data_IF_571433919156
#
_entry.id   IF_571433919156
#
_cell.length_a   1.000
_cell.length_b   1.000
_cell.length_c   1.000
_cell.angle_alpha   90.00
_cell.angle_beta   90.00
_cell.angle_gamma   90.00
#
_symmetry.space_group_name_H-M   'P 1'
#
loop_
_entity.id
_entity.type
_entity.pdbx_description
1 polymer ?
#
# COMPACT_ATOMS: atom_id res chain seq x y z
N UNK A 1 -37.51 17.63 6.86
CA UNK A 1 -37.79 17.46 5.05
C UNK A 1 -39.05 16.17 5.23
N UNK A 2 -40.20 16.11 5.69
CA UNK A 2 -41.45 16.38 4.73
C UNK A 2 -41.47 15.61 3.66
N UNK A 3 -42.39 14.23 3.19
CA UNK A 3 -43.64 14.41 2.56
C UNK A 3 -43.50 14.35 0.94
N UNK A 4 -44.40 14.32 0.76
CA UNK A 4 -45.71 13.39 0.56
C UNK A 4 -45.84 12.04 -0.27
N UNK A 5 -46.69 10.80 0.12
CA UNK A 5 -47.39 10.47 0.90
C UNK A 5 -48.89 9.99 0.30
N UNK A 6 -49.37 9.54 -1.16
CA UNK A 6 -51.01 9.61 -1.33
C UNK A 6 -51.13 8.01 -1.37
N UNK A 7 -52.25 8.15 -0.36
CA UNK A 7 -53.24 6.81 -0.71
C UNK A 7 -54.09 7.19 -1.47
N UNK A 8 -54.57 6.33 -2.09
CA UNK A 8 -56.67 6.98 -2.60
C UNK A 8 -57.29 5.20 -2.75
N UNK A 9 -58.20 5.57 -2.19
CA UNK A 9 -59.24 4.60 -1.90
C UNK A 9 -60.21 4.82 -2.74
N UNK A 10 -61.11 3.97 -3.33
CA UNK A 10 -62.67 4.34 -3.62
C UNK A 10 -63.22 2.98 -3.61
N UNK A 11 -64.54 3.39 -2.75
CA UNK A 11 -65.53 2.60 -2.34
C UNK A 11 -66.82 2.82 -3.13
N UNK A 12 -67.27 2.08 -2.95
CA UNK A 12 -68.74 0.99 -2.83
C UNK A 12 -69.63 2.53 -3.34
N UNK A 13 -70.51 2.80 -4.11
CA UNK A 13 -72.07 3.31 -3.71
C UNK A 13 -72.77 2.47 -4.49
N UNK A 14 -73.80 1.98 -3.78
CA UNK A 14 -75.15 1.52 -4.09
C UNK A 14 -76.27 2.99 -4.35
N UNK A 15 -76.85 2.55 -5.14
CA UNK A 15 -78.28 4.21 -5.08
C UNK A 15 -79.76 3.16 -5.42
N UNK A 16 -80.46 3.61 -4.61
CA UNK A 16 -81.51 2.75 -4.78
C UNK A 16 -83.17 4.21 -4.69
N UNK A 17 -84.07 3.41 -5.33
CA UNK A 17 -85.16 3.93 -4.97
C UNK A 17 -85.41 5.69 -5.69
N UNK A 18 -86.65 5.87 -6.64
CA UNK A 18 -87.58 6.76 -6.47
C UNK A 18 -89.16 6.10 -6.59
N UNK A 19 -90.08 6.24 -5.66
CA UNK A 19 -91.06 5.24 -5.62
C UNK A 19 -92.00 6.07 -5.47
N UNK A 20 -93.00 6.84 -6.40
CA UNK A 20 -94.40 7.63 -5.82
C UNK A 20 -95.78 6.92 -6.06
N UNK A 21 -96.22 6.99 -5.20
CA UNK A 21 -97.29 6.93 -4.88
C UNK A 21 -98.56 7.27 -3.94
N UNK A 22 -99.31 7.81 -5.00
CA UNK A 22 -100.89 8.51 -4.04
C UNK A 22 -102.12 8.03 -4.63
N UNK A 23 -103.11 7.37 -4.57
CA UNK A 23 -104.11 7.81 -3.66
C UNK A 23 -104.87 9.25 -3.98
N UNK A 24 -106.04 8.79 -3.59
CA UNK A 24 -106.61 8.64 -2.32
C UNK A 24 -108.62 8.45 -2.71
N UNK A 25 -109.53 7.55 -2.22
CA UNK A 25 -110.36 7.93 -1.12
C UNK A 25 -111.87 8.02 -1.79
N UNK A 26 -112.84 7.89 -1.23
CA UNK A 26 -113.04 6.67 -0.43
C UNK A 26 -115.11 7.00 -0.38
N UNK A 27 -115.97 6.21 0.34
CA UNK A 27 -116.89 6.61 0.80
C UNK A 27 -118.11 6.71 0.07
N UNK A 28 -118.60 5.84 0.02
CA UNK A 28 -120.04 5.42 0.50
C UNK A 28 -120.29 3.65 1.03
N UNK A 29 -120.94 3.31 1.85
CA UNK A 29 -121.66 2.68 2.49
C UNK A 29 -122.65 2.54 2.26
N UNK A 30 -123.39 1.09 2.81
CA UNK A 30 -124.21 0.49 3.99
C UNK A 30 -125.48 0.87 3.73
N UNK A 31 -126.13 -0.21 4.86
CA UNK A 31 -127.61 -0.19 4.82
C UNK A 31 -127.72 -0.96 3.29
N UNK A 32 -128.46 -2.24 3.75
CA UNK A 32 -129.41 -2.81 4.84
C UNK A 32 -131.07 -2.29 4.41
N UNK A 33 -131.97 -2.84 3.98
CA UNK A 33 -132.95 -3.66 4.64
C UNK A 33 -133.66 -5.05 3.76
N UNK A 34 -133.98 -5.97 4.00
CA UNK A 34 -134.89 -6.89 4.01
C UNK A 34 -135.39 -7.28 5.51
N UNK A 35 -136.77 -6.99 5.50
CA UNK A 35 -137.52 -8.56 5.75
C UNK A 35 -139.37 -7.89 5.79
N UNK A 36 -140.03 -8.58 5.87
CA UNK A 36 -140.52 -9.66 6.99
C UNK A 36 -141.29 -10.50 6.30
N UNK A 37 -141.03 -12.02 6.93
CA UNK A 37 -142.39 -12.62 7.57
C UNK A 37 -143.40 -12.65 6.38
N UNK A 38 -143.95 -14.45 6.22
CA UNK A 38 -144.67 -15.17 7.24
C UNK A 38 -144.05 -16.66 6.51
N UNK A 39 -143.64 -17.73 7.04
CA UNK A 39 -143.96 -18.90 7.54
C UNK A 39 -144.84 -19.98 6.16
N UNK A 40 -144.82 -20.98 6.06
CA UNK A 40 -144.35 -22.07 6.32
C UNK A 40 -144.85 -23.26 5.61
N UNK A 41 -143.51 -24.22 5.78
CA UNK A 41 -143.38 -25.98 5.88
C UNK A 41 -144.28 -26.63 4.79
N UNK A 42 -143.83 -27.63 3.98
CA UNK A 42 -144.60 -29.10 3.62
C UNK A 42 -144.98 -29.19 5.12
N UNK A 43 -146.22 -30.54 4.90
CA UNK A 43 -146.14 -31.76 3.88
C UNK A 43 -147.14 -32.53 3.44
N UNK A 44 -147.22 -33.43 2.43
CA UNK A 44 -148.36 -34.47 2.72
C UNK A 44 -149.50 -34.13 2.73
N UNK A 45 -149.96 -35.34 1.10
CA UNK A 45 -150.98 -36.09 1.29
C UNK A 45 -152.28 -35.42 0.79
N UNK A 46 -152.76 -35.54 -0.32
CA UNK A 46 -153.89 -36.54 -0.49
C UNK A 46 -155.60 -36.72 0.02
N UNK A 47 -156.33 -36.59 -1.38
CA UNK A 47 -157.88 -36.44 -0.79
C UNK A 47 -158.65 -35.89 0.26
N UNK A 48 -159.71 -34.93 -0.44
CA UNK A 48 -160.80 -35.55 -1.28
C UNK A 48 -161.43 -34.63 -1.96
N UNK A 49 -162.48 -34.89 -2.59
CA UNK A 49 -163.25 -33.68 -3.55
C UNK A 49 -164.43 -32.96 -2.73
N UNK A 50 -163.66 -32.16 -3.06
CA UNK A 50 -164.46 -30.39 -3.17
C UNK A 50 -164.29 -29.44 -4.74
N UNK A 51 -165.17 -30.46 -5.43
CA UNK A 51 -164.77 -29.71 -7.00
C UNK A 51 -165.48 -28.14 -7.03
N UNK A 52 -165.98 -27.66 -8.10
CA UNK A 52 -166.70 -26.56 -8.50
C UNK A 52 -166.29 -25.33 -8.35
N UNK A 53 -166.12 -25.32 -7.15
CA UNK A 53 -165.33 -23.59 -7.02
C UNK A 53 -164.34 -22.85 -7.33
N UNK A 54 -163.17 -24.13 -7.38
CA UNK A 54 -161.87 -23.28 -7.54
C UNK A 54 -161.06 -22.42 -9.12
N UNK A 55 -162.12 -23.82 -10.11
CA UNK A 55 -161.81 -22.95 -11.73
C UNK A 55 -162.76 -21.84 -11.71
N UNK A 56 -163.55 -21.69 -11.80
CA UNK A 56 -164.26 -20.09 -11.92
C UNK A 56 -162.81 -19.01 -11.36
N UNK A 57 -162.74 -18.98 -10.56
CA UNK A 57 -161.71 -18.05 -9.81
C UNK A 57 -160.19 -18.34 -10.53
N UNK A 58 -159.71 -19.46 -11.01
CA UNK A 58 -158.44 -19.30 -11.45
C UNK A 58 -158.77 -19.08 -13.10
N UNK A 59 -159.46 -19.15 -14.17
CA UNK A 59 -159.55 -18.65 -15.07
C UNK A 59 -159.43 -17.11 -15.53
N UNK A 60 -160.49 -16.13 -14.04
CA UNK A 60 -160.33 -15.07 -14.06
C UNK A 60 -158.97 -13.97 -13.35
N UNK A 61 -158.26 -14.67 -12.63
CA UNK A 61 -157.28 -14.28 -12.45
C UNK A 61 -156.36 -14.67 -13.51
N UNK A 62 -156.17 -15.80 -13.98
CA UNK A 62 -154.95 -16.04 -14.85
C UNK A 62 -155.54 -14.90 -16.49
N UNK A 63 -155.95 -14.34 -16.99
CA UNK A 63 -156.61 -13.78 -18.00
C UNK A 63 -155.48 -12.51 -17.85
N UNK A 64 -156.30 -11.72 -16.79
CA UNK A 64 -155.58 -9.86 -16.66
C UNK A 64 -154.02 -9.99 -16.23
N UNK A 65 -153.86 -10.96 -15.56
CA UNK A 65 -152.43 -10.74 -14.68
C UNK A 65 -151.18 -11.01 -15.95
N UNK A 66 -151.39 -12.03 -17.11
CA UNK A 66 -150.58 -12.24 -18.49
C UNK A 66 -150.39 -11.15 -19.48
N UNK A 67 -151.84 -10.62 -19.50
CA UNK A 67 -151.62 -9.21 -20.32
C UNK A 67 -151.25 -8.37 -20.01
N UNK A 68 -151.46 -7.76 -18.39
CA UNK A 68 -150.27 -6.68 -17.70
C UNK A 68 -148.75 -6.95 -17.95
N UNK A 69 -148.25 -8.06 -17.16
CA UNK A 69 -146.84 -8.10 -17.26
C UNK A 69 -146.33 -8.01 -19.22
N UNK A 70 -147.14 -8.85 -19.89
CA UNK A 70 -146.48 -8.73 -21.39
C UNK A 70 -146.01 -7.02 -21.86
N UNK A 71 -147.18 -6.44 -21.03
CA UNK A 71 -147.00 -4.84 -22.07
C UNK A 71 -145.75 -3.83 -21.50
N UNK A 72 -145.76 -4.42 -20.07
CA UNK A 72 -144.67 -3.95 -19.48
C UNK A 72 -143.39 -4.16 -19.51
N UNK A 73 -143.27 -5.84 -19.90
CA UNK A 73 -141.81 -6.07 -20.43
C UNK A 73 -141.55 -5.58 -21.75
N UNK A 74 -142.49 -5.25 -22.71
CA UNK A 74 -142.27 -4.91 -23.97
C UNK A 74 -141.50 -3.54 -23.73
N UNK A 75 -142.60 -2.71 -23.59
CA UNK A 75 -141.98 -0.80 -23.26
C UNK A 75 -140.51 -1.15 -22.57
N UNK A 76 -140.33 -1.83 -21.57
CA UNK A 76 -138.72 -1.70 -21.18
C UNK A 76 -137.41 -2.03 -22.27
N UNK A 77 -137.92 -3.42 -22.89
CA UNK A 77 -136.65 -3.85 -23.50
C UNK A 77 -136.81 -2.88 -24.77
N UNK A 78 -137.03 -2.33 -25.55
CA UNK A 78 -137.20 -1.61 -26.63
C UNK A 78 -136.44 -0.48 -26.31
N UNK A 79 -136.47 0.42 -25.13
CA UNK A 79 -136.09 1.55 -25.04
C UNK A 79 -134.46 1.59 -24.38
N UNK A 80 -134.14 0.24 -23.71
CA UNK A 80 -132.87 0.10 -23.06
C UNK A 80 -131.90 -0.21 -23.84
N UNK A 81 -131.92 -1.15 -24.95
CA UNK A 81 -130.87 -1.57 -25.72
C UNK A 81 -129.73 -0.94 -26.66
N UNK A 82 -130.92 0.27 -27.37
CA UNK A 82 -129.85 0.65 -28.59
C UNK A 82 -128.41 1.85 -28.11
N UNK A 83 -128.89 2.31 -26.81
CA UNK A 83 -127.50 3.50 -26.59
C UNK A 83 -126.41 2.73 -25.59
N UNK A 84 -126.00 1.90 -25.41
CA UNK A 84 -125.39 1.54 -24.82
C UNK A 84 -124.06 0.41 -25.29
N UNK A 85 -124.34 -0.46 -26.34
CA UNK A 85 -123.57 -1.23 -27.64
C UNK A 85 -122.83 0.15 -28.24
N UNK A 86 -123.29 1.55 -28.60
CA UNK A 86 -122.59 2.26 -29.58
C UNK A 86 -121.75 2.44 -29.23
N UNK A 87 -121.59 3.28 -27.88
CA UNK A 87 -120.40 3.47 -27.30
C UNK A 87 -119.25 2.37 -27.01
N UNK A 88 -119.67 1.16 -26.77
CA UNK A 88 -118.12 0.20 -26.58
C UNK A 88 -117.12 0.02 -27.86
N UNK A 89 -118.21 0.26 -28.93
CA UNK A 89 -117.47 0.05 -30.36
C UNK A 89 -116.47 0.49 -30.75
N UNK A 90 -116.92 2.29 -30.53
CA UNK A 90 -115.94 3.35 -31.03
C UNK A 90 -114.65 3.38 -29.90
N UNK A 91 -114.90 2.90 -28.90
CA UNK A 91 -113.78 3.32 -27.97
C UNK A 91 -112.65 1.97 -27.93
N UNK A 92 -113.62 0.92 -28.73
CA UNK A 92 -112.45 -0.68 -29.17
C UNK A 92 -111.68 0.11 -30.21
N UNK A 93 -112.49 0.82 -31.30
CA UNK A 93 -111.80 1.19 -32.42
C UNK A 93 -110.23 1.94 -32.70
N UNK A 94 -110.84 2.98 -31.41
CA UNK A 94 -109.85 4.09 -30.99
C UNK A 94 -108.33 3.32 -30.59
N UNK A 95 -108.65 2.37 -29.42
CA UNK A 95 -107.81 1.87 -28.97
C UNK A 95 -106.94 0.87 -29.82
N UNK A 96 -107.61 0.23 -30.66
CA UNK A 96 -106.85 -0.84 -31.51
C UNK A 96 -105.86 0.38 -32.83
N UNK A 97 -106.72 1.38 -32.68
CA UNK A 97 -105.90 2.15 -33.89
C UNK A 97 -104.99 3.26 -33.62
N UNK A 98 -104.75 2.99 -32.10
CA UNK A 98 -103.93 3.63 -31.46
C UNK A 98 -102.74 2.48 -31.29
N UNK A 99 -102.89 1.32 -30.61
CA UNK A 99 -101.91 0.39 -30.73
C UNK A 99 -101.12 0.16 -31.74
N UNK A 100 -102.20 0.41 -33.16
CA UNK A 100 -101.17 -0.81 -34.45
C UNK A 100 -100.20 0.41 -34.43
N UNK A 101 -100.59 1.77 -34.67
CA UNK A 101 -100.36 3.02 -35.07
C UNK A 101 -98.91 3.06 -34.16
N UNK A 102 -99.00 2.40 -33.28
CA UNK A 102 -97.56 2.37 -32.21
C UNK A 102 -96.56 1.41 -32.49
N UNK A 103 -97.20 0.26 -32.82
CA UNK A 103 -96.34 -0.48 -33.40
C UNK A 103 -95.63 -0.95 -34.45
N UNK A 104 -96.63 0.02 -35.43
CA UNK A 104 -95.68 0.57 -37.07
C UNK A 104 -94.67 1.14 -36.54
N UNK A 105 -94.54 2.28 -35.68
CA UNK A 105 -93.43 3.38 -35.26
C UNK A 105 -92.59 2.64 -34.86
N UNK A 106 -92.91 1.63 -33.99
CA UNK A 106 -91.53 1.23 -33.32
C UNK A 106 -90.64 -0.48 -34.57
N UNK A 107 -91.34 -0.82 -35.34
CA UNK A 107 -91.25 -1.27 -36.45
C UNK A 107 -90.25 -0.36 -37.53
N UNK A 108 -90.56 0.80 -37.75
CA UNK A 108 -89.81 1.89 -38.41
C UNK A 108 -88.37 2.20 -37.51
N UNK A 109 -88.36 2.25 -36.52
CA UNK A 109 -87.35 2.11 -35.59
C UNK A 109 -86.03 1.46 -35.98
N UNK A 110 -86.90 0.16 -35.50
CA UNK A 110 -85.90 -0.98 -35.38
C UNK A 110 -85.24 -1.06 -37.24
N UNK A 111 -85.87 -1.07 -37.93
CA UNK A 111 -85.91 -1.37 -39.54
C UNK A 111 -84.41 -0.48 -40.05
N UNK A 112 -84.66 1.38 -39.22
CA UNK A 112 -84.04 2.52 -39.34
C UNK A 112 -82.72 1.44 -38.64
N UNK A 113 -82.61 1.50 -37.07
CA UNK A 113 -81.50 0.73 -36.42
C UNK A 113 -80.50 -0.31 -36.85
N UNK A 114 -81.38 -1.00 -37.86
CA UNK A 114 -80.67 -2.45 -38.58
C UNK A 114 -80.28 -1.96 -39.88
N UNK A 115 -80.64 -0.93 -40.63
CA UNK A 115 -79.79 -0.14 -41.72
C UNK A 115 -78.35 0.39 -40.91
N UNK A 116 -78.18 1.34 -39.66
CA UNK A 116 -77.28 1.90 -39.17
C UNK A 116 -76.01 0.75 -38.69
N UNK A 117 -76.97 -0.39 -38.54
CA UNK A 117 -75.87 -1.34 -37.68
C UNK A 117 -75.11 -2.21 -39.22
N UNK A 118 -75.74 -2.40 -40.18
CA UNK A 118 -74.96 -2.75 -41.32
C UNK A 118 -74.06 -2.07 -42.15
N UNK A 119 -73.84 -0.50 -41.84
CA UNK A 119 -73.07 0.36 -42.05
C UNK A 119 -72.08 0.65 -41.44
N UNK A 120 -72.09 0.14 -40.41
CA UNK A 120 -70.94 0.30 -38.67
C UNK A 120 -70.38 -1.28 -39.47
N UNK A 121 -71.14 -1.95 -39.95
CA UNK A 121 -70.06 -3.26 -39.52
C UNK A 121 -69.39 -3.56 -41.07
N UNK A 122 -69.73 -2.56 -42.34
CA UNK A 122 -69.09 -2.41 -43.17
C UNK A 122 -68.05 -1.41 -43.02
N UNK A 123 -68.02 -0.65 -42.28
CA UNK A 123 -67.06 0.39 -42.02
C UNK A 123 -65.81 -0.49 -41.06
N UNK A 124 -66.44 -1.28 -40.09
CA UNK A 124 -65.88 -2.36 -39.35
C UNK A 124 -64.76 -3.46 -40.35
N UNK A 125 -65.14 -4.24 -41.13
CA UNK A 125 -65.12 -5.08 -42.10
C UNK A 125 -63.73 -3.88 -42.83
N UNK A 126 -63.95 -2.69 -43.25
CA UNK A 126 -63.36 -1.94 -44.34
C UNK A 126 -61.63 -1.61 -43.31
N UNK A 127 -61.86 -1.40 -42.15
CA UNK A 127 -60.94 -1.35 -41.37
C UNK A 127 -60.06 -2.19 -40.99
N UNK A 128 -60.42 -3.10 -40.93
CA UNK A 128 -60.27 -4.70 -40.29
C UNK A 128 -58.90 -5.29 -41.65
N UNK A 129 -59.30 -4.92 -42.81
CA UNK A 129 -58.16 -5.25 -43.98
C UNK A 129 -57.08 -4.18 -43.85
N UNK A 130 -57.50 -2.90 -43.84
CA UNK A 130 -56.95 -2.05 -43.63
C UNK A 130 -55.76 -1.83 -42.58
N UNK A 131 -55.94 -2.72 -41.44
CA UNK A 131 -55.31 -3.29 -40.33
C UNK A 131 -53.98 -3.98 -40.91
N UNK A 132 -54.87 -5.55 -41.51
CA UNK A 132 -54.17 -6.50 -42.23
C UNK A 132 -53.24 -6.55 -43.15
N UNK A 133 -53.35 -5.51 -44.29
CA UNK A 133 -52.46 -4.66 -44.83
C UNK A 133 -51.24 -4.14 -44.22
N UNK A 134 -51.56 -3.07 -43.30
CA UNK A 134 -50.40 -2.91 -42.51
C UNK A 134 -49.34 -3.08 -41.84
N UNK A 135 -50.24 -4.67 -41.05
CA UNK A 135 -49.75 -5.77 -40.75
C UNK A 135 -48.24 -6.09 -41.76
N UNK A 136 -48.81 -6.51 -42.80
CA UNK A 136 -48.14 -7.75 -43.60
C UNK A 136 -46.76 -6.51 -44.23
N UNK A 137 -47.31 -5.59 -44.01
CA UNK A 137 -46.07 -4.46 -44.65
C UNK A 137 -44.99 -4.29 -43.39
N UNK A 138 -45.66 -3.98 -42.41
CA UNK A 138 -44.67 -4.11 -41.06
C UNK A 138 -43.59 -5.40 -41.04
N UNK A 139 -44.51 -6.46 -41.15
CA UNK A 139 -43.54 -7.50 -40.55
C UNK A 139 -42.69 -7.87 -41.82
N UNK A 140 -43.00 -7.30 -43.35
CA UNK A 140 -42.48 -7.59 -44.58
C UNK A 140 -40.61 -6.75 -43.95
N UNK A 141 -41.45 -5.07 -44.08
CA UNK A 141 -40.16 -4.40 -43.21
C UNK A 141 -38.94 -5.09 -42.34
N UNK A 142 -39.54 -5.22 -41.37
CA UNK A 142 -38.90 -6.34 -40.16
C UNK A 142 -37.85 -7.09 -40.64
N UNK A 143 -38.20 -8.07 -41.72
CA UNK A 143 -37.37 -9.17 -42.01
C UNK A 143 -36.18 -9.25 -42.92
N UNK A 144 -36.83 -7.60 -43.71
CA UNK A 144 -35.67 -7.06 -44.42
C UNK A 144 -34.64 -6.24 -43.83
N UNK A 145 -35.21 -5.86 -42.66
CA UNK A 145 -34.07 -5.18 -41.38
C UNK A 145 -33.25 -5.81 -40.64
N UNK A 146 -34.01 -7.53 -39.92
CA UNK A 146 -33.48 -8.58 -40.15
C UNK A 146 -31.89 -9.12 -40.79
N UNK A 147 -33.09 -9.47 -42.22
CA UNK A 147 -31.71 -9.95 -43.02
C UNK A 147 -30.65 -8.72 -43.27
N UNK A 148 -30.95 -7.62 -43.42
CA UNK A 148 -30.08 -6.30 -43.45
C UNK A 148 -28.80 -5.92 -42.17
N UNK A 149 -29.22 -6.65 -41.22
CA UNK A 149 -28.56 -6.41 -39.70
C UNK A 149 -27.59 -7.87 -40.04
N UNK A 150 -27.65 -9.25 -40.39
CA UNK A 150 -27.16 -9.75 -40.53
C UNK A 150 -26.29 -9.94 -41.26
N UNK A 151 -26.57 -9.39 -42.54
CA UNK A 151 -25.62 -9.03 -43.61
C UNK A 151 -24.34 -8.01 -43.01
N UNK A 152 -25.09 -7.28 -42.27
CA UNK A 152 -23.50 -6.17 -41.66
C UNK A 152 -22.61 -7.02 -40.69
N UNK A 153 -23.28 -7.89 -39.78
CA UNK A 153 -22.26 -8.59 -38.79
C UNK A 153 -21.73 -9.99 -39.40
N UNK A 154 -22.33 -10.51 -40.41
CA UNK A 154 -21.97 -11.04 -40.84
C UNK A 154 -20.05 -10.65 -41.82
N UNK A 155 -20.60 -9.85 -42.40
CA UNK A 155 -19.20 -8.70 -42.83
C UNK A 155 -18.24 -8.08 -42.03
N UNK A 156 -18.73 -7.18 -40.74
CA UNK A 156 -17.97 -6.81 -39.63
C UNK A 156 -17.14 -7.67 -39.04
N UNK A 157 -18.00 -8.87 -38.43
CA UNK A 157 -17.09 -10.05 -38.14
C UNK A 157 -16.07 -10.91 -38.92
N UNK A 158 -16.64 -10.82 -40.05
CA UNK A 158 -15.24 -11.34 -41.37
C UNK A 158 -14.55 -10.52 -41.60
N UNK A 159 -14.32 -8.97 -41.22
CA UNK A 159 -13.21 -7.82 -41.96
C UNK A 159 -12.46 -8.27 -40.06
N UNK A 160 -12.73 -8.36 -39.43
CA UNK A 160 -12.11 -8.38 -37.38
C UNK A 160 -11.51 -9.36 -37.66
N UNK A 161 -11.87 -10.33 -38.41
CA UNK A 161 -11.30 -11.88 -37.89
C UNK A 161 -9.82 -12.17 -39.11
N UNK A 162 -10.08 -11.10 -40.60
CA UNK A 162 -8.52 -11.34 -41.21
C UNK A 162 -8.38 -10.08 -40.82
N UNK A 163 -8.43 -8.99 -40.23
CA UNK A 163 -7.69 -7.70 -39.16
C UNK A 163 -6.81 -8.69 -38.33
N UNK A 164 -7.48 -9.62 -37.38
CA UNK A 164 -6.59 -10.59 -36.28
C UNK A 164 -5.85 -11.14 -37.04
N UNK A 165 -6.35 -12.30 -37.72
CA UNK A 165 -5.05 -13.53 -38.73
C UNK A 165 -3.79 -11.87 -38.92
N UNK A 166 -4.36 -10.70 -39.93
CA UNK A 166 -2.90 -10.20 -40.46
C UNK A 166 -1.98 -9.65 -39.20
N UNK A 167 -2.42 -9.27 -37.58
CA UNK A 167 -1.89 -9.06 -36.65
C UNK A 167 -1.42 -10.09 -35.67
N UNK A 168 -1.87 -11.35 -36.14
CA UNK A 168 -1.13 -12.59 -35.78
C UNK A 168 0.02 -13.26 -36.30
N UNK A 169 -0.07 -12.88 -37.96
CA UNK A 169 1.30 -13.03 -38.84
C UNK A 169 2.68 -12.63 -39.04
N UNK A 170 2.15 -10.34 -37.86
CA UNK A 170 2.96 -9.83 -37.92
C UNK A 170 3.63 -9.79 -36.76
N UNK A 171 2.60 -10.93 -35.71
CA UNK A 171 3.42 -10.91 -34.38
C UNK A 171 4.16 -11.37 -34.79
N UNK A 172 4.15 -13.21 -35.26
CA UNK A 172 4.90 -14.30 -35.39
C UNK A 172 6.52 -13.62 -36.12
N UNK A 173 6.31 -12.69 -36.86
CA UNK A 173 7.60 -12.66 -37.80
C UNK A 173 8.26 -11.52 -36.66
N UNK A 174 7.62 -10.50 -35.97
CA UNK A 174 8.52 -9.93 -35.07
C UNK A 174 9.37 -10.67 -33.84
N UNK A 175 8.34 -12.07 -33.19
CA UNK A 175 8.72 -13.30 -32.12
C UNK A 175 10.08 -13.58 -32.63
N UNK A 176 9.70 -14.13 -34.35
CA UNK A 176 10.90 -14.78 -34.91
C UNK A 176 12.16 -13.84 -35.16
N UNK A 177 12.78 -12.86 -35.86
CA UNK A 177 13.22 -11.37 -35.49
C UNK A 177 13.95 -11.17 -34.37
N UNK A 178 13.08 -11.26 -33.32
CA UNK A 178 13.37 -11.20 -32.03
C UNK A 178 14.54 -12.40 -31.31
N UNK A 179 14.14 -13.46 -31.78
CA UNK A 179 15.00 -14.79 -31.61
C UNK A 179 16.04 -15.08 -31.99
N UNK A 180 16.04 -14.82 -33.40
CA UNK A 180 17.43 -14.58 -34.13
C UNK A 180 18.37 -13.28 -33.51
N UNK A 181 18.06 -12.16 -33.37
CA UNK A 181 18.53 -11.05 -32.49
C UNK A 181 19.39 -11.20 -31.04
N UNK A 182 18.24 -11.96 -30.39
CA UNK A 182 18.91 -12.71 -28.51
C UNK A 182 20.48 -13.96 -29.62
N UNK A 183 19.79 -14.72 -30.25
CA UNK A 183 20.91 -15.73 -30.65
C UNK A 183 22.12 -15.33 -31.15
N UNK A 184 22.03 -14.60 -32.19
CA UNK A 184 22.98 -13.34 -32.06
C UNK A 184 23.68 -12.61 -31.13
N UNK A 185 22.79 -12.43 -30.02
CA UNK A 185 23.41 -11.27 -29.41
C UNK A 185 24.25 -12.45 -28.20
N UNK A 186 23.88 -13.17 -27.82
CA UNK A 186 24.53 -14.72 -26.90
C UNK A 186 25.73 -15.14 -27.79
N UNK A 187 25.69 -15.32 -29.04
CA UNK A 187 26.82 -15.75 -29.73
C UNK A 187 27.83 -15.18 -29.30
N UNK A 188 27.27 -13.42 -29.54
CA UNK A 188 28.52 -12.51 -29.63
C UNK A 188 28.86 -12.39 -28.28
N UNK A 189 28.13 -12.49 -27.14
CA UNK A 189 28.24 -12.70 -25.87
C UNK A 189 29.43 -13.50 -25.22
N UNK A 190 29.04 -15.50 -25.64
CA UNK A 190 29.96 -16.47 -25.87
C UNK A 190 31.23 -16.11 -26.31
N UNK A 191 31.67 -15.21 -27.29
CA UNK A 191 32.94 -15.26 -28.12
C UNK A 191 34.03 -14.45 -26.97
N UNK A 192 33.00 -13.00 -26.81
CA UNK A 192 33.79 -12.06 -25.65
C UNK A 192 33.86 -12.49 -24.28
N UNK A 193 33.45 -13.45 -23.91
CA UNK A 193 33.83 -14.27 -22.74
C UNK A 193 34.94 -15.23 -22.91
N UNK A 194 35.13 -15.91 -23.93
CA UNK A 194 35.48 -16.57 -24.18
C UNK A 194 37.27 -16.00 -24.76
N UNK A 195 37.34 -14.54 -25.56
CA UNK A 195 38.88 -13.62 -25.60
C UNK A 195 38.91 -13.28 -23.89
N UNK A 196 38.29 -12.85 -23.15
CA UNK A 196 38.16 -12.19 -21.74
C UNK A 196 39.26 -13.54 -20.92
N UNK A 197 38.63 -14.43 -21.10
CA UNK A 197 39.45 -15.84 -20.46
C UNK A 197 40.49 -15.86 -20.79
N UNK A 198 40.70 -15.79 -22.39
CA UNK A 198 42.46 -16.04 -22.38
C UNK A 198 43.23 -14.78 -22.35
N UNK A 199 42.60 -13.62 -22.35
CA UNK A 199 43.65 -12.65 -22.01
C UNK A 199 43.85 -12.71 -20.48
N UNK A 200 42.60 -12.88 -19.42
CA UNK A 200 43.59 -13.18 -18.27
C UNK A 200 44.15 -14.55 -17.77
N UNK A 201 44.23 -14.94 -18.33
CA UNK A 201 44.84 -16.45 -18.10
C UNK A 201 46.30 -16.28 -18.54
N UNK A 202 46.41 -15.69 -19.91
CA UNK A 202 47.97 -14.78 -20.27
C UNK A 202 48.38 -13.84 -19.30
N UNK A 203 47.75 -13.09 -18.52
CA UNK A 203 48.09 -12.26 -16.97
C UNK A 203 48.24 -13.02 -16.23
N UNK A 204 47.79 -13.68 -15.38
CA UNK A 204 47.45 -14.27 -14.52
C UNK A 204 49.09 -15.07 -14.51
N UNK A 205 49.60 -15.58 -15.85
CA UNK A 205 51.08 -16.61 -16.59
C UNK A 205 52.42 -15.43 -16.25
N UNK A 206 51.85 -14.23 -16.61
CA UNK A 206 53.00 -13.17 -17.11
C UNK A 206 53.14 -12.64 -15.24
N UNK A 207 52.00 -11.97 -14.69
CA UNK A 207 52.51 -11.74 -12.93
C UNK A 207 53.16 -12.95 -12.53
N UNK A 208 52.49 -14.26 -12.54
CA UNK A 208 53.02 -15.25 -12.32
C UNK A 208 54.61 -15.49 -12.35
N UNK A 209 54.79 -15.19 -13.46
CA UNK A 209 56.89 -15.34 -13.39
C UNK A 209 57.54 -14.23 -12.75
N UNK A 210 56.81 -12.77 -13.04
CA UNK A 210 57.23 -11.56 -12.27
C UNK A 210 57.37 -12.20 -10.84
N UNK A 211 56.69 -12.39 -10.32
CA UNK A 211 56.84 -12.80 -8.80
C UNK A 211 58.21 -13.63 -8.27
N UNK A 212 58.31 -14.49 -9.50
CA UNK A 212 59.16 -15.14 -9.34
C UNK A 212 60.65 -14.94 -9.47
N UNK A 213 60.86 -14.01 -10.65
CA UNK A 213 61.23 -13.44 -10.72
C UNK A 213 62.15 -12.46 -9.42
N UNK A 214 61.06 -12.05 -8.33
CA UNK A 214 61.12 -11.31 -7.93
C UNK A 214 61.73 -12.03 -6.34
N UNK A 215 61.51 -13.28 -6.18
CA UNK A 215 61.69 -14.20 -5.04
C UNK A 215 62.96 -14.40 -5.63
N UNK A 216 63.63 -14.77 -6.59
CA UNK A 216 64.65 -15.11 -7.08
C UNK A 216 65.74 -13.84 -6.08
N UNK A 217 65.56 -12.42 -6.89
CA UNK A 217 66.32 -11.70 -6.81
C UNK A 217 66.13 -11.42 -4.98
N UNK A 218 64.83 -11.34 -4.33
CA UNK A 218 65.05 -11.37 -3.23
C UNK A 218 66.11 -12.21 -1.99
N UNK A 219 65.96 -13.93 -2.78
CA UNK A 219 66.72 -14.78 -1.79
C UNK A 219 68.31 -14.33 -2.16
N UNK A 220 68.88 -13.52 -3.58
CA UNK A 220 70.05 -13.34 -3.91
C UNK A 220 70.70 -11.85 -2.70
N UNK A 221 69.23 -11.20 -2.42
CA UNK A 221 69.52 -9.94 -1.79
C UNK A 221 70.10 -10.48 -0.02
N UNK A 222 69.30 -11.27 0.96
CA UNK A 222 69.09 -11.96 1.72
C UNK A 222 70.78 -12.28 1.62
N UNK A 223 71.20 -12.46 0.66
CA UNK A 223 72.75 -13.88 1.28
C UNK A 223 73.87 -12.67 1.13
N UNK A 224 73.32 -11.49 0.47
CA UNK A 224 74.59 -10.49 0.20
C UNK A 224 74.27 -9.63 1.60
N UNK A 225 73.47 -9.50 2.37
CA UNK A 225 73.38 -8.98 3.32
C UNK A 225 73.73 -9.89 5.03
N UNK A 226 73.60 -11.15 4.82
CA UNK A 226 74.29 -11.60 5.71
C UNK A 226 75.42 -11.95 5.73
N UNK A 227 76.46 -12.11 4.14
CA UNK A 227 77.90 -11.64 3.79
C UNK A 227 78.56 -10.35 4.54
N UNK A 228 77.52 -9.60 4.29
CA UNK A 228 78.06 -7.96 4.82
C UNK A 228 78.08 -8.40 6.62
N UNK A 229 76.81 -8.73 7.09
CA UNK A 229 76.76 -8.58 8.81
C UNK A 229 78.16 -9.59 9.31
N UNK A 230 78.48 -10.09 8.62
CA UNK A 230 79.30 -11.55 9.34
C UNK A 230 80.37 -10.92 8.69
N UNK A 231 80.44 -10.37 7.74
CA UNK A 231 82.14 -8.96 7.67
C UNK A 231 82.02 -7.82 9.00
N UNK A 232 81.06 -7.31 9.25
CA UNK A 232 81.08 -6.26 10.56
C UNK A 232 81.28 -6.90 11.70
N UNK A 233 80.59 -7.79 12.37
CA UNK A 233 80.73 -8.76 13.41
C UNK A 233 82.25 -9.14 13.92
N UNK A 234 83.16 -9.13 12.44
CA UNK A 234 84.64 -9.76 12.79
C UNK A 234 85.10 -8.19 12.96
N UNK A 235 84.80 -6.90 12.47
CA UNK A 235 85.55 -6.17 12.93
C UNK A 235 85.35 -5.18 14.11
N UNK A 236 83.45 -5.73 14.68
CA UNK A 236 83.47 -4.87 15.77
C UNK A 236 84.32 -5.65 17.56
N UNK A 237 85.17 -6.25 17.03
CA UNK A 237 86.01 -6.95 18.12
C UNK A 237 87.24 -6.13 18.31
N UNK A 238 86.83 -4.65 18.07
CA UNK A 238 87.69 -3.81 17.89
C UNK A 238 88.26 -3.08 19.75
N UNK A 239 89.26 -3.64 19.77
CA UNK A 239 89.68 -2.54 20.95
C UNK A 239 89.32 -1.61 22.02
N UNK A 240 88.31 -1.87 23.18
CA UNK A 240 87.91 -1.36 23.82
C UNK A 240 88.98 -0.66 25.14
N UNK A 241 88.76 0.29 25.16
CA UNK A 241 89.99 0.70 26.00
C UNK A 241 89.61 2.43 27.40
N UNK A 242 89.10 1.73 28.30
CA UNK A 242 88.86 2.62 29.23
C UNK A 242 89.09 2.07 31.06
N UNK A 243 89.09 3.19 31.38
CA UNK A 243 89.28 3.15 33.01
C UNK A 243 88.65 4.65 33.58
N UNK A 244 88.30 4.11 34.72
CA UNK A 244 87.33 4.96 36.05
C UNK A 244 88.25 4.69 37.18
N UNK A 245 89.20 6.05 37.59
CA UNK A 245 89.77 6.07 38.77
C UNK A 245 89.27 6.59 40.41
N UNK A 246 89.64 6.85 41.17
CA UNK A 246 88.91 7.45 42.58
C UNK A 246 90.17 7.53 43.90
N UNK A 247 90.24 8.36 44.05
CA UNK A 247 91.50 8.63 45.42
C UNK A 247 90.55 7.76 46.69
N UNK A 248 91.70 6.46 47.22
CA UNK A 248 91.53 5.88 48.03
C UNK A 248 91.22 7.04 49.69
N UNK A 249 91.72 7.57 49.54
CA UNK A 249 91.29 8.87 51.17
C UNK A 249 91.94 10.27 50.42
N UNK A 250 90.55 10.61 51.01
CA UNK A 250 90.30 12.30 50.85
C UNK A 250 91.60 13.25 51.73
N UNK A 251 92.12 14.08 51.04
CA UNK A 251 93.32 14.82 52.13
C UNK A 251 93.63 16.18 51.34
N UNK A 252 93.86 17.17 51.99
CA UNK A 252 94.85 18.25 51.67
C UNK A 252 95.88 18.54 50.88
N UNK A 253 95.88 18.92 49.76
CA UNK A 253 97.18 19.01 48.95
C UNK A 253 97.21 20.27 48.46
N UNK A 254 98.42 20.74 47.76
CA UNK A 254 98.13 21.79 47.34
C UNK A 254 99.25 21.69 46.53
N UNK A 255 99.51 22.05 45.11
CA UNK A 255 100.76 22.05 44.13
C UNK A 255 101.62 20.52 43.84
N UNK A 256 100.57 19.82 43.39
CA UNK A 256 100.40 18.07 43.50
C UNK A 256 99.77 17.94 42.44
N UNK A 257 100.21 16.84 41.81
CA UNK A 257 99.24 15.65 40.78
C UNK A 257 98.34 14.75 41.78
N UNK A 258 97.21 15.32 41.78
CA UNK A 258 96.44 14.15 42.10
C UNK A 258 96.64 12.81 41.65
N UNK A 259 96.69 11.79 43.44
CA UNK A 259 96.76 10.01 42.82
C UNK A 259 95.58 9.77 42.97
N UNK A 260 95.35 8.74 41.99
CA UNK A 260 93.56 7.90 41.79
C UNK A 260 94.28 6.24 41.63
N UNK A 261 94.22 5.86 43.36
CA UNK A 261 94.92 4.29 43.85
C UNK A 261 93.49 3.54 43.60
N UNK A 262 92.12 4.21 43.78
CA UNK A 262 91.01 3.52 43.74
C UNK A 262 90.62 3.41 42.35
N UNK A 263 90.99 2.02 41.80
CA UNK A 263 90.30 1.88 40.38
C UNK A 263 89.39 1.11 40.21
N UNK A 264 88.46 1.71 39.64
CA UNK A 264 86.67 1.19 39.66
C UNK A 264 86.68 0.15 38.28
N UNK A 265 87.19 0.69 37.83
CA UNK A 265 87.10 0.01 36.09
C UNK A 265 88.37 0.31 35.00
N UNK A 266 88.72 -0.82 34.29
CA UNK A 266 89.72 -0.67 33.49
C UNK A 266 89.92 -1.82 32.74
N UNK A 267 89.46 -1.83 31.00
CA UNK A 267 89.99 -2.50 30.31
C UNK A 267 90.54 -2.21 29.20
N UNK A 268 91.60 -3.08 29.00
CA UNK A 268 93.17 -3.02 28.22
C UNK A 268 93.98 -1.60 28.20
N UNK A 269 93.75 -1.30 29.41
CA UNK A 269 95.25 -0.77 29.70
C UNK A 269 96.30 -1.79 30.56
N UNK A 270 97.61 -2.11 30.44
CA UNK A 270 98.70 -2.71 30.87
C UNK A 270 99.05 -1.52 32.20
N UNK A 271 99.31 -0.41 31.92
CA UNK A 271 100.34 0.48 32.42
C UNK A 271 99.62 0.66 34.39
N UNK A 272 98.54 0.04 34.59
CA UNK A 272 97.66 0.46 35.50
C UNK A 272 98.39 1.06 37.44
N UNK A 273 99.61 -0.03 37.22
CA UNK A 273 100.59 -0.17 38.54
C UNK A 273 101.33 1.55 38.35
N UNK A 274 101.99 1.52 37.47
CA UNK A 274 102.35 3.15 37.17
C UNK A 274 101.17 4.61 37.19
N UNK A 275 100.95 3.96 36.85
CA UNK A 275 98.87 5.48 37.51
C UNK A 275 98.65 5.37 39.01
N UNK A 276 98.36 3.91 39.38
CA UNK A 276 98.33 4.06 40.84
C UNK A 276 99.20 4.95 41.24
N UNK A 277 100.67 4.88 41.09
CA UNK A 277 101.75 5.50 42.14
C UNK A 277 102.25 6.66 41.62
N UNK A 278 101.70 7.04 40.02
CA UNK A 278 102.18 8.43 40.12
C UNK A 278 101.34 9.24 39.51
N UNK A 279 99.60 9.56 39.39
CA UNK A 279 98.81 9.74 39.19
C UNK A 279 98.62 10.16 37.51
N UNK A 280 99.38 9.39 36.54
CA UNK A 280 99.77 9.84 35.05
C UNK A 280 99.25 8.69 34.73
N UNK A 281 98.09 8.84 33.72
CA UNK A 281 97.34 8.02 32.61
C UNK A 281 98.90 8.40 31.57
N UNK A 282 99.30 6.87 30.99
CA UNK A 282 100.16 7.07 29.63
C UNK A 282 99.29 6.41 29.02
N UNK A 283 99.27 6.84 27.39
CA UNK A 283 98.83 6.59 26.44
C UNK A 283 99.36 5.18 25.82
N UNK A 284 98.49 3.85 25.81
CA UNK A 284 99.02 2.90 25.23
C UNK A 284 98.86 2.52 23.59
N UNK A 285 97.79 3.23 23.17
CA UNK A 285 97.34 3.04 22.21
C UNK A 285 96.66 4.54 21.09
N UNK A 286 97.31 4.71 19.95
CA UNK A 286 97.00 5.93 19.54
C UNK A 286 95.12 6.26 19.26
N UNK A 287 94.75 7.04 19.47
CA UNK A 287 93.36 7.16 19.53
C UNK A 287 92.53 8.82 19.60
N UNK A 288 91.47 8.39 19.88
CA UNK A 288 90.38 9.79 19.97
C UNK A 288 89.97 9.45 21.34
N UNK A 289 90.58 10.12 22.51
CA UNK A 289 90.28 9.69 23.61
C UNK A 289 89.34 10.91 24.71
N UNK A 290 88.07 10.59 25.12
CA UNK A 290 87.38 11.22 26.21
C UNK A 290 88.17 11.43 27.35
N UNK A 291 88.22 12.12 27.80
CA UNK A 291 88.76 12.92 29.29
C UNK A 291 87.95 13.56 30.13
N UNK A 292 87.39 12.99 31.39
CA UNK A 292 86.27 13.65 32.24
C UNK A 292 86.96 13.30 33.31
N UNK A 293 87.07 14.26 34.47
CA UNK A 293 87.17 14.08 36.28
C UNK A 293 86.26 14.87 36.65
N UNK A 294 86.14 15.18 37.57
CA UNK A 294 85.15 15.25 38.52
C UNK A 294 85.89 15.90 39.91
N UNK A 295 85.83 16.68 40.88
CA UNK A 295 86.61 17.05 42.31
C UNK A 295 85.77 17.81 42.68
N UNK A 296 85.77 17.15 43.85
CA UNK A 296 84.74 18.23 45.53
C UNK A 296 85.93 18.77 45.87
N UNK A 297 85.62 20.02 46.53
CA UNK A 297 86.51 20.64 47.46
C UNK A 297 85.95 21.41 48.53
N UNK A 298 86.50 20.93 49.62
CA UNK A 298 85.90 21.63 50.27
C UNK A 298 86.32 23.21 51.12
N UNK A 299 87.26 23.61 50.22
CA UNK A 299 88.23 25.20 50.63
C UNK A 299 87.26 25.90 49.35
N UNK A 300 87.47 27.12 49.24
CA UNK A 300 86.63 28.31 49.13
C UNK A 300 87.35 28.64 47.43
N UNK A 301 88.12 27.85 47.04
CA UNK A 301 89.89 28.80 45.80
C UNK A 301 90.32 27.15 45.59
N UNK A 302 89.46 26.31 44.77
CA UNK A 302 90.11 24.96 44.48
C UNK A 302 90.37 24.76 43.15
N UNK A 303 91.54 25.34 42.52
CA UNK A 303 92.19 25.03 40.91
C UNK A 303 92.71 23.53 40.75
N UNK A 304 91.83 23.06 39.81
CA UNK A 304 92.93 21.95 38.97
C UNK A 304 92.73 22.09 37.25
N UNK A 305 94.23 21.06 36.95
CA UNK A 305 94.47 21.49 35.64
C UNK A 305 94.30 19.68 35.09
N UNK A 306 94.04 19.63 33.80
CA UNK A 306 94.25 18.48 32.63
C UNK A 306 95.71 19.07 32.24
N UNK A 307 96.47 18.10 32.55
CA UNK A 307 97.86 18.45 31.83
C UNK A 307 98.05 17.26 31.02
N UNK A 308 98.57 17.54 29.90
CA UNK A 308 99.05 16.54 28.73
C UNK A 308 100.79 16.79 28.32
N UNK A 309 101.55 15.62 28.72
CA UNK A 309 102.89 15.94 28.32
C UNK A 309 103.89 17.05 29.19
N UNK A 310 102.84 17.91 30.17
CA UNK A 310 103.52 18.82 31.28
C UNK A 310 102.77 20.37 30.45
N UNK A 311 102.01 20.31 29.25
CA UNK A 311 101.12 21.14 29.12
C UNK A 311 99.48 21.17 29.71
N UNK A 312 99.90 22.50 30.11
CA UNK A 312 97.72 22.97 30.52
C UNK A 312 97.45 22.76 29.26
N UNK A 313 95.63 21.78 28.86
CA UNK A 313 95.45 21.53 28.22
C UNK A 313 93.34 21.84 28.41
N UNK A 314 93.50 22.31 29.80
CA UNK A 314 92.10 23.00 30.60
C UNK A 314 92.16 22.97 31.72
N UNK A 315 91.47 23.43 32.35
CA UNK A 315 91.56 24.53 33.98
C UNK A 315 89.93 24.52 34.43
N UNK A 316 89.94 23.77 35.36
CA UNK A 316 88.93 23.90 36.61
C UNK A 316 88.91 24.97 37.23
N UNK A 317 88.19 26.21 38.07
CA UNK A 317 88.25 26.74 38.75
C UNK A 317 86.88 26.28 40.07
N UNK A 318 86.92 26.06 40.96
CA UNK A 318 86.04 25.67 41.98
C UNK A 318 85.69 26.75 43.02
N UNK A 319 84.62 27.58 42.96
CA UNK A 319 84.56 28.83 43.23
C UNK A 319 83.46 28.82 45.07
N UNK A 320 83.72 29.75 45.62
CA UNK A 320 83.10 30.28 46.71
C UNK A 320 81.47 30.12 46.31
N UNK A 321 80.75 28.99 46.88
CA UNK A 321 79.03 29.79 46.78
C UNK A 321 79.18 29.97 48.65
N UNK A 322 77.82 31.24 49.12
CA UNK A 322 77.86 31.08 50.43
C UNK A 322 77.11 29.87 51.05
N UNK A 323 77.06 29.64 51.72
CA UNK A 323 76.25 28.08 52.62
C UNK A 323 76.64 26.97 52.51
N UNK A 324 77.39 26.43 51.72
CA UNK A 324 77.87 25.04 51.74
C UNK A 324 78.88 24.37 51.91
N UNK A 325 79.42 23.77 52.25
CA UNK A 325 80.60 23.23 52.95
C UNK A 325 81.67 21.94 51.82
N UNK A 326 81.22 22.08 50.83
CA UNK A 326 81.42 21.48 49.55
C UNK A 326 81.47 21.92 47.89
N UNK A 327 81.80 22.16 47.54
CA UNK A 327 81.98 22.71 45.94
C UNK A 327 82.40 21.48 44.75
N UNK A 328 82.11 20.98 44.06
CA UNK A 328 82.46 20.66 43.07
C UNK A 328 82.48 21.39 41.92
N UNK A 329 83.95 20.72 41.13
CA UNK A 329 84.46 21.17 39.93
C UNK A 329 84.16 20.02 39.02
N UNK A 330 83.84 19.79 37.44
CA UNK A 330 83.75 18.92 36.58
C UNK A 330 84.12 19.33 35.64
N UNK A 331 85.66 18.66 34.21
CA UNK A 331 85.22 18.92 32.90
C UNK A 331 85.56 17.89 32.20
N UNK A 332 84.90 17.51 31.67
CA UNK A 332 85.30 16.90 29.78
C UNK A 332 85.82 17.25 28.83
N UNK A 333 86.27 16.71 28.49
CA UNK A 333 87.21 17.02 26.87
C UNK A 333 87.39 15.90 26.31
N UNK A 334 87.71 15.99 24.76
CA UNK A 334 87.79 14.80 24.05
C UNK A 334 89.18 16.01 23.40
N UNK A 335 90.73 14.58 23.38
CA UNK A 335 91.64 14.85 22.85
C UNK A 335 92.30 14.01 21.98
N UNK A 336 93.05 14.00 20.85
CA UNK A 336 93.46 12.94 20.10
C UNK A 336 95.41 12.74 20.82
N UNK A 337 95.18 11.25 21.66
CA UNK A 337 96.32 10.87 22.55
C UNK A 337 97.19 10.54 21.39
N UNK A 338 98.42 10.26 21.62
CA UNK A 338 99.44 9.61 20.61
C UNK A 338 100.39 8.25 21.78
N UNK A 339 100.96 7.40 20.98
CA UNK A 339 101.28 6.23 22.03
C UNK A 339 102.43 7.30 22.99
N UNK A 340 102.40 6.84 23.89
CA UNK A 340 103.22 7.46 25.44
C UNK A 340 102.89 8.56 25.86
N UNK A 341 101.78 9.11 25.04
CA UNK A 341 101.46 10.52 25.66
C UNK A 341 100.71 10.62 26.89
N UNK A 342 101.29 11.26 28.00
CA UNK A 342 101.10 11.08 29.46
C UNK A 342 100.04 12.47 29.85
N UNK A 343 98.92 11.77 30.73
CA UNK A 343 98.06 12.53 30.46
C UNK A 343 97.44 12.77 32.35
N UNK A 344 97.44 13.80 33.16
CA UNK A 344 97.11 14.24 34.74
C UNK A 344 96.66 14.78 35.32
N UNK A 345 95.85 15.07 36.69
CA UNK A 345 95.18 15.70 37.45
C UNK A 345 96.65 16.91 38.00
N UNK A 346 96.51 18.11 37.56
CA UNK A 346 97.45 18.90 38.88
C UNK A 346 96.67 19.56 39.17
N UNK A 347 96.81 20.24 40.59
CA UNK A 347 96.01 21.32 41.36
C UNK A 347 97.17 21.88 41.97
N UNK A 348 96.54 23.75 41.86
CA UNK A 348 97.82 24.92 42.41
C UNK A 348 96.96 25.69 43.47
N UNK A 349 95.92 24.66 44.33
CA UNK A 349 95.04 25.64 45.54
C UNK A 349 95.32 24.30 46.62
N UNK A 350 94.62 24.23 47.51
CA UNK A 350 93.99 23.25 48.47
C UNK A 350 92.88 23.17 48.29
N UNK A 351 93.24 21.61 48.25
CA UNK A 351 91.48 20.52 47.62
C UNK A 351 91.63 19.59 48.82
N UNK A 352 90.38 19.31 48.51
CA UNK A 352 90.01 17.83 49.10
C UNK A 352 89.21 17.03 47.82
N UNK A 353 89.68 15.78 47.60
CA UNK A 353 89.44 14.69 46.65
C UNK A 353 88.27 13.66 46.93
N UNK A 354 87.18 14.37 46.69
CA UNK A 354 86.30 13.52 46.35
C UNK A 354 85.44 13.68 44.76
N UNK A 355 85.67 12.64 44.40
CA UNK A 355 85.33 12.19 42.64
C UNK A 355 86.19 11.44 42.07
N UNK A 356 86.53 10.98 40.71
CA UNK A 356 87.00 10.62 40.09
C UNK A 356 87.49 10.92 38.56
N UNK A 357 88.00 10.10 37.97
CA UNK A 357 88.91 10.35 36.83
C UNK A 357 88.16 9.25 35.61
N UNK A 358 87.72 9.99 34.37
CA UNK A 358 87.64 8.58 33.37
C UNK A 358 88.75 9.11 32.12
N UNK A 359 88.97 7.69 31.40
CA UNK A 359 89.26 7.86 30.22
C UNK A 359 88.64 6.45 29.38
N UNK A 360 88.17 6.94 28.67
CA UNK A 360 87.61 6.21 27.03
C UNK A 360 88.27 6.68 25.82
N UNK A 361 88.62 5.77 25.08
CA UNK A 361 88.78 5.58 23.83
C UNK A 361 87.75 4.96 22.94
N UNK A 362 87.45 6.32 22.04
CA UNK A 362 86.00 5.98 20.98
C UNK A 362 86.77 5.91 19.76
N UNK A 363 87.20 4.70 19.11
CA UNK A 363 87.52 4.17 17.81
C UNK A 363 86.62 4.23 16.70
N UNK A 364 85.03 4.37 17.11
CA UNK A 364 84.09 3.94 16.42
C UNK A 364 83.12 5.57 16.06
N UNK A 365 83.28 5.89 14.86
CA UNK A 365 82.92 7.33 14.68
C UNK A 365 81.59 7.36 15.24
N UNK A 366 80.58 7.06 14.96
CA UNK A 366 78.87 6.68 14.98
C UNK A 366 78.22 6.12 16.60
N UNK A 367 78.88 6.26 17.81
CA UNK A 367 78.56 5.98 18.66
C UNK A 367 79.35 6.15 20.00
N UNK A 368 78.78 7.06 20.52
CA UNK A 368 79.23 7.39 22.26
C UNK A 368 78.27 7.01 23.26
N UNK A 369 78.76 5.80 24.02
CA UNK A 369 78.15 5.49 25.07
C UNK A 369 78.44 6.36 26.31
N UNK A 370 77.04 7.17 26.63
CA UNK A 370 76.56 8.36 27.91
C UNK A 370 76.81 6.89 28.90
N UNK A 371 77.67 6.71 30.50
CA UNK A 371 77.45 6.33 31.33
C UNK A 371 76.68 7.36 32.39
N UNK A 372 75.77 7.03 32.73
CA UNK A 372 75.24 8.06 34.10
C UNK A 372 76.46 7.26 35.37
N UNK A 373 76.56 8.16 36.10
CA UNK A 373 77.31 7.63 37.74
C UNK A 373 76.75 8.81 38.60
#
# INVERSE_FOLDING_TARGET
MMYVCFIFLFTFSLNEIVLVNSCENDNCTSAIDIPLITHLNAPLKAELDISILTEQLKELIGHEVKQAVSTAMKDIVEKLVDKRARSAVENLQTFNNLTISTFLREMEDVTARKSDLRTMEENLNGRIEQMKEKQNLTESKLSAVEAEFERSTKRDVTARKNDLRTMEEKLEGRIEQMMEKQKLTESKLSAVVVEFERSTKRDVTARKNDVRIMEENLKKSIEQQKITESKLSSVEAQLKIAMTAHPSLGGTKSNTIMKFDDVKYSVSITNLSSYKTTGKFTCEHEGLYLISSSVMSHTSLANYYIILNGNDISQTYIGRHSGSKEFTGAVSLTRKLNQNDQVWLYASGSWYLYGGVFFEVNNNKNKVKVYDF
#
